data_IF_741604365079
#
_entry.id   IF_741604365079
#
_cell.length_a   1.000
_cell.length_b   1.000
_cell.length_c   1.000
_cell.angle_alpha   90.00
_cell.angle_beta   90.00
_cell.angle_gamma   90.00
#
_symmetry.space_group_name_H-M   'P 1'
#
loop_
_entity.id
_entity.type
_entity.pdbx_description
1 polymer ?
#
# COMPACT_ATOMS: atom_id res chain seq x y z
N UNK A 1 -9.38 -2.85 -1.93
CA UNK A 1 -8.23 -2.70 -1.80
C UNK A 1 -7.29 -4.30 -2.49
N UNK A 2 -7.30 -5.01 -1.74
CA UNK A 2 -6.86 -6.42 -2.72
C UNK A 2 -7.45 -6.49 -4.07
N UNK A 3 -8.39 -6.30 -4.14
CA UNK A 3 -8.82 -6.23 -5.68
C UNK A 3 -8.03 -5.67 -6.69
N UNK A 4 -7.78 -4.38 -5.99
CA UNK A 4 -7.26 -3.10 -7.06
C UNK A 4 -5.58 -3.73 -7.28
N UNK A 5 -5.25 -4.33 -5.86
CA UNK A 5 -3.85 -4.68 -6.10
C UNK A 5 -3.50 -6.06 -6.90
N UNK A 6 -4.16 -7.28 -6.51
CA UNK A 6 -4.40 -7.95 -7.23
C UNK A 6 -4.45 -7.89 -9.18
N UNK A 7 -5.37 -7.12 -9.28
CA UNK A 7 -5.33 -6.58 -11.10
C UNK A 7 -4.21 -6.16 -11.26
N UNK A 8 -3.61 -5.24 -10.44
CA UNK A 8 -2.88 -4.40 -11.14
C UNK A 8 -1.64 -5.07 -11.33
N UNK A 9 -1.45 -6.52 -10.08
CA UNK A 9 -0.19 -7.36 -10.15
C UNK A 9 -0.70 -8.49 -11.30
N UNK A 10 -1.81 -8.24 -12.10
CA UNK A 10 -2.49 -9.25 -12.97
C UNK A 10 -2.57 -10.77 -12.17
N UNK A 11 -2.38 -11.08 -11.63
CA UNK A 11 -2.73 -11.81 -10.41
C UNK A 11 -4.34 -12.14 -10.38
N UNK A 12 -4.64 -13.54 -10.69
CA UNK A 12 -6.07 -14.26 -10.58
C UNK A 12 -6.15 -15.22 -9.46
N UNK A 13 -5.23 -15.42 -9.10
CA UNK A 13 -5.12 -17.25 -8.02
C UNK A 13 -5.39 -16.72 -6.55
N UNK A 14 -6.50 -16.89 -6.31
CA UNK A 14 -6.46 -16.28 -4.79
C UNK A 14 -5.40 -16.99 -3.62
N UNK A 15 -4.87 -18.05 -3.89
CA UNK A 15 -3.31 -18.84 -3.26
C UNK A 15 -2.60 -17.49 -2.54
N UNK A 16 -2.41 -16.34 -3.69
CA UNK A 16 -1.70 -15.47 -3.98
C UNK A 16 -2.20 -14.33 -2.75
N UNK A 17 -3.17 -14.60 -2.42
CA UNK A 17 -3.89 -13.14 -1.59
C UNK A 17 -3.38 -12.85 -0.03
N UNK A 18 -3.11 -14.18 0.32
CA UNK A 18 -2.46 -13.82 1.61
C UNK A 18 -1.31 -13.51 1.66
N UNK A 19 0.02 -13.93 0.67
CA UNK A 19 1.10 -12.79 0.83
C UNK A 19 0.80 -11.59 -0.08
N UNK A 20 -0.24 -11.00 -0.52
CA UNK A 20 -0.23 -9.68 -1.76
C UNK A 20 -0.85 -9.23 -0.58
N UNK A 21 -1.48 -9.36 0.55
CA UNK A 21 -2.13 -8.82 1.74
C UNK A 21 -1.53 -8.54 2.82
N UNK A 22 -0.15 -9.65 2.95
CA UNK A 22 0.85 -9.63 4.05
C UNK A 22 1.70 -7.87 2.84
N UNK A 23 2.02 -8.06 2.58
CA UNK A 23 3.11 -7.32 1.49
C UNK A 23 1.97 -5.59 1.33
N UNK A 24 0.51 -5.18 1.34
CA UNK A 24 0.21 -4.15 1.76
C UNK A 24 -0.16 -3.80 3.12
N UNK A 25 -0.21 -4.86 3.67
CA UNK A 25 0.24 -4.30 5.53
C UNK A 25 1.41 -3.70 5.83
N UNK A 26 2.17 -4.31 4.89
CA UNK A 26 4.03 -4.18 5.53
C UNK A 26 4.19 -2.80 4.77
N UNK A 27 3.65 -2.42 3.59
CA UNK A 27 3.81 -0.79 2.67
C UNK A 27 3.52 0.31 3.06
N UNK A 28 2.09 -0.14 4.41
CA UNK A 28 1.16 0.56 5.24
C UNK A 28 2.06 0.94 6.27
N UNK A 29 2.57 0.13 7.11
CA UNK A 29 3.50 0.38 8.36
C UNK A 29 4.32 0.94 7.57
N UNK A 30 5.40 0.74 6.23
CA UNK A 30 6.39 1.83 6.22
C UNK A 30 6.36 2.91 5.43
N UNK A 31 5.24 2.77 4.98
CA UNK A 31 4.39 4.47 4.90
C UNK A 31 4.16 5.50 6.32
N UNK A 32 3.45 4.54 7.41
CA UNK A 32 3.49 5.40 8.38
C UNK A 32 5.09 5.85 9.20
N UNK A 33 5.95 5.03 9.20
CA UNK A 33 7.73 4.73 9.82
C UNK A 33 8.03 5.97 8.78
N UNK A 34 7.73 6.35 7.92
CA UNK A 34 8.06 7.33 6.64
C UNK A 34 7.67 8.90 7.63
N UNK A 35 6.67 8.80 7.87
CA UNK A 35 5.77 9.73 8.18
C UNK A 35 4.83 10.75 7.67
N UNK A 36 4.30 9.52 6.97
CA UNK A 36 3.09 9.71 5.97
C UNK A 36 1.84 9.17 7.21
N UNK A 37 0.76 10.53 7.25
CA UNK A 37 -0.48 10.36 8.13
C UNK A 37 -1.56 9.61 7.47
N UNK A 38 -2.01 8.84 7.37
CA UNK A 38 -3.02 7.82 7.20
C UNK A 38 -4.38 7.81 7.86
N UNK A 39 -5.41 7.99 6.45
CA UNK A 39 -6.63 7.81 6.77
C UNK A 39 -7.31 6.50 7.38
N UNK A 40 -7.64 5.81 7.91
CA UNK A 40 -7.73 4.39 7.20
C UNK A 40 -7.51 3.50 8.02
N UNK A 41 -7.70 2.17 7.84
CA UNK A 41 -6.51 0.80 8.44
C UNK A 41 -6.51 0.15 7.03
N UNK A 42 -5.18 -0.67 7.16
CA UNK A 42 -4.84 -1.80 6.19
C UNK A 42 -5.18 -3.02 6.95
N UNK A 43 -6.27 -3.76 7.28
CA UNK A 43 -6.77 -4.66 7.50
C UNK A 43 -7.63 -6.07 6.54
N UNK A 44 -7.16 -7.27 6.83
CA UNK A 44 -7.70 -8.42 6.31
C UNK A 44 -8.05 -9.47 7.27
N UNK A 45 -8.86 -10.43 7.01
CA UNK A 45 -8.77 -11.26 7.27
C UNK A 45 -8.79 -12.62 7.06
N UNK A 46 -7.93 -13.65 6.86
CA UNK A 46 -7.96 -14.57 5.88
C UNK A 46 -8.63 -15.96 6.34
N UNK A 47 -9.24 -16.50 6.12
CA UNK A 47 -10.11 -17.78 6.41
C UNK A 47 -9.60 -18.95 5.71
N UNK A 48 -9.12 -20.51 5.40
CA UNK A 48 -8.59 -21.60 5.20
C UNK A 48 -9.91 -22.78 5.25
N UNK A 49 -10.58 -22.94 4.02
CA UNK A 49 -11.51 -24.10 4.61
C UNK A 49 -10.66 -25.32 3.37
N UNK A 50 -10.64 -26.89 4.10
CA UNK A 50 -10.26 -27.26 3.08
C UNK A 50 -11.90 -27.82 1.84
N UNK A 51 -12.58 -27.18 1.49
CA UNK A 51 -13.16 -28.15 0.67
C UNK A 51 -13.44 -26.58 -0.09
N UNK A 52 -13.51 -25.50 0.25
CA UNK A 52 -13.58 -24.02 -0.66
C UNK A 52 -12.52 -23.10 -0.51
N UNK A 53 -11.24 -23.54 0.34
CA UNK A 53 -9.85 -23.09 -0.45
C UNK A 53 -9.62 -21.88 0.31
N UNK A 54 -9.25 -20.57 0.05
CA UNK A 54 -8.42 -19.67 0.78
C UNK A 54 -9.99 -18.70 0.39
N UNK A 55 -9.85 -18.02 1.69
CA UNK A 55 -10.69 -16.76 1.26
C UNK A 55 -10.62 -15.37 2.34
N UNK A 56 -10.44 -14.60 1.65
CA UNK A 56 -9.60 -13.23 2.06
C UNK A 56 -10.97 -12.43 1.81
N UNK A 57 -11.47 -11.50 3.61
CA UNK A 57 -12.27 -10.62 3.28
C UNK A 57 -11.24 -9.22 3.78
N UNK A 58 -11.54 -8.58 2.96
CA UNK A 58 -10.74 -6.68 2.76
C UNK A 58 -11.43 -6.24 3.98
N UNK A 59 -11.16 -5.67 4.69
CA UNK A 59 -11.78 -4.62 6.13
C UNK A 59 -10.66 -3.17 5.86
N UNK A 60 -10.08 -2.96 4.97
CA UNK A 60 -9.59 -2.13 5.07
C UNK A 60 -10.34 -0.77 4.85
N UNK A 61 -9.79 0.51 5.10
CA UNK A 61 -10.79 1.91 5.24
C UNK A 61 -10.13 2.56 4.55
N UNK A 62 -8.98 2.39 4.25
CA UNK A 62 -8.19 3.69 3.34
C UNK A 62 -9.35 3.75 1.99
N UNK A 63 -8.98 5.46 2.25
CA UNK A 63 -9.84 6.05 0.58
C UNK A 63 -8.50 7.09 -0.01
N UNK A 64 -7.78 7.05 0.27
CA UNK A 64 -6.68 8.07 -0.26
C UNK A 64 -6.01 7.08 -1.37
N UNK A 65 -6.39 7.81 -2.69
CA UNK A 65 -6.04 6.50 -3.86
C UNK A 65 -4.55 6.95 -3.70
N UNK A 66 -3.40 7.76 -4.13
CA UNK A 66 -2.12 7.92 -3.49
C UNK A 66 -1.59 7.42 -2.88
N UNK A 67 -2.32 7.33 -1.48
CA UNK A 67 -1.83 6.15 -0.70
C UNK A 67 -1.80 4.24 -0.85
N UNK A 68 -3.09 4.43 -1.41
CA UNK A 68 -3.23 2.71 -2.30
C UNK A 68 -2.40 2.68 -3.49
N UNK A 69 -1.97 3.79 -4.05
CA UNK A 69 -1.09 3.43 -4.92
C UNK A 69 0.18 3.52 -4.76
N UNK A 70 0.55 3.76 -3.76
CA UNK A 70 2.06 3.54 -3.12
C UNK A 70 2.25 2.37 -2.86
N UNK A 71 0.97 1.78 -2.03
CA UNK A 71 0.80 0.31 -1.33
C UNK A 71 1.00 -0.81 -2.17
N UNK A 72 0.27 -0.44 -3.39
CA UNK A 72 0.47 -1.63 -4.37
C UNK A 72 2.03 -1.29 -5.06
N UNK A 73 1.95 -0.20 -5.27
CA UNK A 73 3.53 -0.07 -5.74
C UNK A 73 4.52 -1.07 -4.73
N UNK A 74 4.57 -0.97 -3.87
CA UNK A 74 5.46 -1.25 -2.77
C UNK A 74 5.20 -3.31 -2.74
N UNK A 75 4.08 -3.31 -2.90
CA UNK A 75 3.82 -5.16 -2.93
C UNK A 75 3.98 -5.34 -4.77
N UNK A 76 4.08 -4.62 -5.95
CA UNK A 76 4.34 -5.18 -6.71
C UNK A 76 5.71 -5.32 -6.84
N UNK A 77 6.42 -4.76 -5.74
CA UNK A 77 8.58 -4.70 -5.94
C UNK A 77 8.70 -6.34 -5.14
N UNK A 78 7.99 -6.33 -4.33
CA UNK A 78 8.35 -7.61 -3.25
C UNK A 78 7.46 -8.87 -3.89
N UNK A 79 6.42 -8.96 -4.63
CA UNK A 79 5.58 -10.16 -5.39
C UNK A 79 6.67 -10.64 -6.16
N UNK A 80 6.82 -11.92 -6.56
CA UNK A 80 7.60 -12.66 -7.36
C UNK A 80 8.98 -11.57 -7.40
N UNK A 81 9.01 -11.86 -8.67
CA UNK A 81 10.70 -11.20 -9.27
C UNK A 81 10.43 -10.42 -10.62
N UNK A 82 9.86 -9.23 -10.31
CA UNK A 82 9.50 -8.56 -11.30
C UNK A 82 10.75 -7.77 -12.27
N UNK A 83 10.74 -7.64 -13.54
CA UNK A 83 11.42 -7.35 -13.94
C UNK A 83 11.72 -6.04 -14.50
N UNK A 84 11.18 -5.04 -13.90
CA UNK A 84 11.14 -3.81 -13.96
C UNK A 84 11.21 -3.31 -12.27
N UNK A 85 11.69 -4.21 -11.41
CA UNK A 85 11.93 -4.00 -10.06
C UNK A 85 12.68 -2.34 -9.68
N UNK A 86 13.41 -1.92 -10.53
CA UNK A 86 14.32 -0.77 -10.69
C UNK A 86 13.51 0.10 -10.37
N UNK A 87 12.90 -0.01 -11.26
CA UNK A 87 12.25 1.28 -11.76
C UNK A 87 10.72 1.22 -10.86
N UNK A 88 10.46 0.29 -10.20
CA UNK A 88 9.17 0.30 -8.83
C UNK A 88 9.49 0.78 -7.91
N UNK A 89 11.08 0.35 -7.59
CA UNK A 89 11.48 0.98 -6.38
C UNK A 89 11.89 2.44 -6.48
N UNK A 90 11.99 2.93 -7.36
CA UNK A 90 12.42 3.99 -7.76
C UNK A 90 10.80 5.36 -7.41
N UNK A 91 10.15 4.70 -8.28
CA UNK A 91 8.70 5.13 -8.01
C UNK A 91 8.09 4.92 -6.73
N UNK A 92 8.17 3.75 -6.11
CA UNK A 92 7.92 3.93 -4.82
C UNK A 92 8.61 4.90 -3.98
N UNK A 93 9.88 5.05 -3.65
CA UNK A 93 10.69 6.37 -3.10
C UNK A 93 10.14 7.25 -3.23
N UNK A 94 9.87 8.02 -4.97
CA UNK A 94 9.54 9.21 -4.78
C UNK A 94 7.76 9.36 -4.00
N UNK A 95 7.11 8.66 -4.25
CA UNK A 95 5.72 8.35 -3.62
C UNK A 95 5.67 8.53 -2.55
N UNK A 96 6.41 7.65 -1.83
CA UNK A 96 6.53 8.24 -0.39
C UNK A 96 6.66 9.00 0.26
N UNK A 97 8.03 9.50 -0.27
CA UNK A 97 8.39 11.24 -0.09
C UNK A 97 7.57 11.92 -0.25
N UNK A 98 6.69 12.17 -1.73
CA UNK A 98 5.96 13.21 -1.64
C UNK A 98 4.43 13.45 -1.01
N UNK A 99 4.04 11.61 0.17
CA UNK A 99 3.17 11.46 0.61
C UNK A 99 3.64 11.86 2.00
N UNK A 100 4.72 11.97 2.27
CA UNK A 100 5.55 12.46 3.46
C UNK A 100 5.09 13.91 3.60
N UNK A 101 6.13 13.95 2.84
CA UNK A 101 5.70 15.85 2.93
C UNK A 101 4.18 16.55 2.83
N UNK A 102 3.37 15.98 1.86
CA UNK A 102 2.18 16.74 1.93
C UNK A 102 1.31 16.20 3.12
N UNK A 103 1.89 15.15 3.63
CA UNK A 103 1.21 15.34 4.96
C UNK A 103 1.51 15.64 6.19
N UNK A 104 3.14 16.03 6.21
CA UNK A 104 4.01 16.84 7.21
C UNK A 104 3.39 18.38 7.01
N UNK A 105 3.43 18.93 5.73
CA UNK A 105 3.18 19.81 5.43
C UNK A 105 1.94 19.99 5.99
N UNK A 106 0.51 19.32 5.99
CA UNK A 106 -0.66 19.57 5.96
C UNK A 106 -1.05 19.53 7.60
N UNK A 107 0.07 18.54 7.99
CA UNK A 107 -0.01 18.60 10.08
C UNK A 107 0.68 19.95 10.15
N UNK A 108 1.61 20.53 9.47
CA UNK A 108 2.47 21.98 10.31
C UNK A 108 1.28 22.81 10.31
N UNK A 109 -0.05 22.74 9.97
CA UNK A 109 -0.71 23.55 9.78
C UNK A 109 -0.63 25.43 9.93
N UNK A 110 -0.47 25.62 8.56
CA UNK A 110 0.09 26.85 9.01
C UNK A 110 1.06 27.26 9.03
N UNK A 111 1.84 27.34 8.72
CA UNK A 111 3.37 28.05 8.56
C UNK A 111 3.39 27.90 7.41
N UNK A 112 2.98 28.04 7.00
CA UNK A 112 3.58 27.85 6.52
C UNK A 112 4.09 27.57 5.78
N UNK A 113 4.21 27.50 5.58
CA UNK A 113 4.36 27.82 5.42
C UNK A 113 5.22 27.21 4.79
N UNK A 114 5.57 27.56 4.93
CA UNK A 114 5.65 27.44 4.90
C UNK A 114 6.92 27.08 4.50
N UNK A 115 6.24 26.77 4.49
CA UNK A 115 6.87 26.76 3.62
C UNK A 115 7.35 26.00 2.74
N UNK A 116 7.27 25.95 2.55
CA UNK A 116 7.08 25.44 2.65
C UNK A 116 7.82 25.45 1.28
N UNK A 117 7.58 25.46 1.47
CA UNK A 117 7.73 24.79 0.78
C UNK A 117 8.11 24.88 0.62
#
# INVERSE_FOLDING_TARGET
>A
MLNEAMLAMRVTDMEYAPEICGLLKAAYEDLRIAGVIIDGVCNFTTTVDTQTGITVTDNSTIRNDLVKTAMITYAKIHFGEPTNREALEKSYDLQRKQLANATGYTDFTGTEGAEAP
#
